data_IF_984514021252
#
_entry.id   IF_984514021252
#
_cell.length_a   1.000
_cell.length_b   1.000
_cell.length_c   1.000
_cell.angle_alpha   90.00
_cell.angle_beta   90.00
_cell.angle_gamma   90.00
#
_symmetry.space_group_name_H-M   'P 1'
#
loop_
_entity.id
_entity.type
_entity.pdbx_description
1 polymer ?
#
# COMPACT_ATOMS: atom_id res chain seq x y z
N UNK A 1 5.92 -10.77 -23.69
CA UNK A 1 5.35 -11.71 -24.02
C UNK A 1 5.91 -13.04 -23.95
N UNK A 2 6.83 -12.99 -24.75
CA UNK A 2 7.50 -14.83 -24.70
C UNK A 2 7.63 -15.26 -23.76
N UNK A 3 8.64 -14.61 -22.98
CA UNK A 3 8.89 -15.03 -21.74
C UNK A 3 7.54 -15.30 -20.80
N UNK A 4 6.48 -14.38 -20.69
CA UNK A 4 5.49 -15.26 -19.78
C UNK A 4 5.02 -15.78 -20.83
N UNK A 5 4.14 -16.04 -22.05
CA UNK A 5 4.08 -17.42 -22.70
C UNK A 5 4.68 -18.68 -22.31
N UNK A 6 6.17 -18.82 -22.33
CA UNK A 6 6.60 -19.87 -21.62
C UNK A 6 6.34 -20.23 -20.49
N UNK A 7 6.44 -19.27 -19.64
CA UNK A 7 5.94 -19.94 -18.31
C UNK A 7 4.41 -20.08 -18.10
N UNK A 8 3.54 -19.45 -18.83
CA UNK A 8 2.19 -20.08 -18.67
C UNK A 8 2.15 -21.34 -19.34
N UNK A 9 3.39 -21.71 -20.13
CA UNK A 9 3.07 -22.61 -20.89
C UNK A 9 2.98 -23.78 -20.02
N UNK A 10 4.36 -24.09 -19.27
CA UNK A 10 4.98 -24.78 -18.09
C UNK A 10 3.68 -24.76 -17.41
N UNK A 11 3.17 -23.95 -16.86
CA UNK A 11 2.46 -24.26 -15.61
C UNK A 11 0.99 -24.68 -16.22
N UNK A 12 0.73 -24.70 -17.23
CA UNK A 12 -0.38 -25.79 -17.86
C UNK A 12 0.10 -26.82 -18.24
N UNK A 13 0.83 -26.91 -18.51
CA UNK A 13 1.95 -28.66 -19.06
C UNK A 13 1.65 -29.41 -17.68
N UNK A 14 2.35 -28.69 -16.78
CA UNK A 14 2.36 -29.64 -15.27
C UNK A 14 1.07 -29.07 -14.01
N UNK A 15 -0.06 -28.91 -14.90
CA UNK A 15 -1.21 -28.75 -14.29
C UNK A 15 -1.13 -27.72 -13.30
N UNK A 16 -0.23 -26.87 -12.59
CA UNK A 16 -0.09 -25.85 -12.10
C UNK A 16 -1.78 -24.79 -12.00
N UNK A 17 -2.01 -24.51 -13.51
CA UNK A 17 -3.02 -23.82 -13.92
C UNK A 17 -3.88 -24.33 -14.98
N UNK A 18 -5.15 -23.81 -14.89
CA UNK A 18 -6.22 -24.61 -16.42
C UNK A 18 -5.82 -23.48 -17.23
N UNK A 19 -6.73 -24.09 -18.47
CA UNK A 19 -6.62 -23.68 -19.71
C UNK A 19 -7.29 -22.09 -19.84
N UNK A 20 -7.78 -21.63 -18.76
CA UNK A 20 -9.06 -20.69 -18.71
C UNK A 20 -7.83 -19.39 -17.80
N UNK A 21 -7.17 -19.91 -16.90
CA UNK A 21 -6.28 -19.28 -16.46
C UNK A 21 -5.42 -18.73 -17.37
N UNK A 22 -4.81 -19.46 -18.07
CA UNK A 22 -3.89 -19.11 -18.83
C UNK A 22 -4.13 -18.73 -20.48
N UNK A 23 -5.17 -18.17 -20.97
CA UNK A 23 -5.56 -17.80 -21.29
C UNK A 23 -6.01 -16.10 -21.10
N UNK A 24 -6.39 -16.38 -20.21
CA UNK A 24 -6.47 -14.90 -18.73
C UNK A 24 -5.23 -14.02 -18.63
N UNK A 25 -4.13 -14.91 -18.41
CA UNK A 25 -2.99 -14.32 -18.79
C UNK A 25 -1.89 -13.89 -19.87
N UNK A 26 -2.52 -14.47 -20.71
CA UNK A 26 -1.85 -13.50 -22.07
C UNK A 26 -2.76 -13.00 -22.98
N UNK A 27 -2.19 -11.69 -22.55
CA UNK A 27 -2.33 -10.39 -23.52
C UNK A 27 -2.22 -10.24 -24.98
N UNK A 28 -3.02 -10.58 -25.54
CA UNK A 28 -2.88 -10.49 -27.46
C UNK A 28 -2.60 -9.25 -28.16
N UNK A 29 -3.21 -8.15 -27.47
CA UNK A 29 -3.57 -7.07 -28.06
C UNK A 29 -2.93 -6.38 -26.93
N UNK A 30 -1.37 -5.97 -26.42
CA UNK A 30 -1.14 -5.30 -25.28
C UNK A 30 -0.85 -3.84 -25.76
N UNK A 31 -1.53 -2.45 -24.67
CA UNK A 31 -1.18 -1.39 -24.97
C UNK A 31 0.33 -1.16 -24.31
N UNK A 32 1.00 -0.03 -24.38
CA UNK A 32 2.01 0.34 -23.95
C UNK A 32 1.42 1.06 -23.39
N UNK A 33 1.98 0.81 -21.40
CA UNK A 33 1.85 1.72 -20.24
C UNK A 33 2.32 3.13 -20.49
N UNK A 34 2.00 3.97 -19.97
CA UNK A 34 2.31 5.55 -19.91
C UNK A 34 2.11 6.31 -18.74
N UNK A 35 3.34 6.63 -17.97
CA UNK A 35 3.53 7.19 -16.86
C UNK A 35 2.86 9.01 -17.20
N UNK A 36 1.75 9.22 -16.21
CA UNK A 36 1.29 10.61 -15.95
C UNK A 36 1.52 10.91 -14.42
N UNK A 37 1.11 12.44 -14.57
CA UNK A 37 1.67 12.77 -12.78
C UNK A 37 -0.02 13.47 -12.72
N UNK A 38 -0.48 13.46 -11.16
CA UNK A 38 -1.52 13.68 -11.00
C UNK A 38 -0.78 14.88 -10.18
N UNK A 39 -1.06 16.23 -10.17
CA UNK A 39 -0.26 17.17 -9.05
C UNK A 39 -1.42 17.36 -8.08
N UNK A 40 -0.19 17.14 -6.78
CA UNK A 40 -1.26 16.94 -5.44
C UNK A 40 -1.16 18.67 -4.74
N UNK A 41 -2.40 19.02 -5.14
CA UNK A 41 -2.31 20.57 -5.10
C UNK A 41 -2.82 20.97 -3.47
N UNK A 42 -3.29 20.64 -2.81
CA UNK A 42 -3.45 20.34 -1.62
C UNK A 42 -2.00 20.34 -0.96
N UNK A 43 -1.16 19.98 -0.95
CA UNK A 43 0.51 20.28 -0.88
C UNK A 43 1.01 21.49 -0.93
N UNK A 44 0.95 21.90 -2.35
CA UNK A 44 1.45 23.07 -2.52
C UNK A 44 0.45 23.41 -3.79
N UNK A 45 -0.23 24.81 -3.66
CA UNK A 45 -1.18 25.73 -5.11
C UNK A 45 -0.52 26.09 -5.79
N UNK A 46 1.20 26.31 -5.45
CA UNK A 46 1.58 27.08 -6.52
C UNK A 46 2.60 26.11 -7.43
N UNK A 47 3.47 25.38 -6.85
CA UNK A 47 4.26 24.24 -7.29
C UNK A 47 3.65 23.13 -6.94
N UNK A 48 2.47 21.91 -6.89
CA UNK A 48 2.56 20.93 -6.42
C UNK A 48 3.25 19.50 -6.58
N UNK A 49 3.48 18.90 -5.95
CA UNK A 49 4.24 17.50 -5.59
C UNK A 49 3.03 16.72 -7.08
N UNK A 50 4.10 16.01 -7.69
CA UNK A 50 3.98 15.16 -8.69
C UNK A 50 3.20 13.93 -8.23
N UNK A 51 2.25 13.07 -8.31
CA UNK A 51 1.83 11.54 -7.91
C UNK A 51 2.41 10.77 -9.03
N UNK A 52 3.49 10.51 -9.44
CA UNK A 52 3.44 9.19 -10.88
C UNK A 52 2.22 8.54 -10.59
N UNK A 53 2.06 8.23 -12.28
CA UNK A 53 1.21 7.17 -12.68
C UNK A 53 1.32 6.16 -13.24
N UNK A 54 1.85 4.66 -13.39
CA UNK A 54 1.60 4.48 -14.93
C UNK A 54 0.20 3.61 -15.57
N UNK A 55 -0.14 4.17 -16.18
CA UNK A 55 -1.55 3.38 -16.82
C UNK A 55 -1.03 2.11 -17.39
N UNK A 56 -1.40 1.31 -16.66
CA UNK A 56 -1.33 -0.08 -17.08
C UNK A 56 -2.33 -1.11 -17.69
N UNK A 57 -3.17 -0.11 -17.58
CA UNK A 57 -4.60 -1.10 -17.88
C UNK A 57 -4.66 -1.41 -19.84
N UNK A 58 -4.50 -2.24 -20.10
CA UNK A 58 -4.27 -3.61 -21.17
C UNK A 58 -3.15 -3.95 -21.59
N UNK A 59 -2.35 -3.64 -20.80
CA UNK A 59 -0.70 -3.94 -21.08
C UNK A 59 -0.51 -5.50 -20.67
N UNK A 60 1.19 -5.64 -21.43
CA UNK A 60 1.26 -6.97 -21.31
C UNK A 60 1.57 -7.48 -19.45
N UNK A 61 1.36 -6.94 -18.71
CA UNK A 61 2.05 -6.82 -17.31
C UNK A 61 0.40 -6.40 -16.77
N UNK A 62 -0.90 -6.27 -17.32
CA UNK A 62 -1.69 -6.04 -16.09
C UNK A 62 -2.28 -7.68 -16.15
N UNK A 63 -2.95 -8.38 -16.94
CA UNK A 63 -3.24 -10.11 -16.57
C UNK A 63 -2.28 -10.63 -15.58
N UNK A 64 -1.05 -10.40 -15.37
CA UNK A 64 -0.24 -10.84 -14.30
C UNK A 64 -0.37 -10.29 -13.12
N UNK A 65 -0.31 -9.21 -13.40
CA UNK A 65 -0.76 -8.47 -11.56
C UNK A 65 -2.16 -8.43 -10.92
N UNK A 66 -3.08 -8.66 -12.17
CA UNK A 66 -4.62 -9.33 -11.36
C UNK A 66 -4.30 -10.23 -11.09
N UNK A 67 -3.93 -11.41 -11.63
CA UNK A 67 -4.12 -12.90 -11.26
C UNK A 67 -3.32 -13.17 -10.11
N UNK A 68 -2.07 -12.42 -9.54
CA UNK A 68 -1.42 -12.25 -8.65
C UNK A 68 -2.09 -11.63 -7.13
N UNK A 69 -2.52 -10.35 -7.56
CA UNK A 69 -3.80 -9.67 -6.41
C UNK A 69 -4.68 -10.91 -6.08
N UNK A 70 -5.48 -11.45 -6.54
CA UNK A 70 -6.68 -12.57 -5.93
C UNK A 70 -5.53 -13.81 -5.10
N UNK A 71 -4.45 -13.79 -5.33
CA UNK A 71 -3.45 -14.43 -4.06
C UNK A 71 -2.94 -13.55 -3.06
N UNK A 72 -2.59 -12.50 -3.44
CA UNK A 72 -2.21 -11.40 -2.40
C UNK A 72 -2.98 -10.62 -1.64
N UNK A 73 -4.08 -10.74 -2.36
CA UNK A 73 -5.04 -9.18 -1.51
C UNK A 73 -5.70 -10.22 0.27
N UNK A 74 -5.93 -11.35 -0.02
CA UNK A 74 -6.27 -11.70 0.95
C UNK A 74 -5.25 -12.03 2.18
N UNK A 75 -4.09 -12.52 2.12
CA UNK A 75 -2.63 -12.64 2.55
C UNK A 75 -2.75 -10.74 3.23
N UNK A 76 -2.71 -10.02 2.52
CA UNK A 76 -2.17 -8.39 2.79
C UNK A 76 -3.82 -7.94 3.79
N UNK A 77 -5.13 -8.27 3.56
CA UNK A 77 -5.98 -8.27 4.51
C UNK A 77 -5.97 -9.02 6.14
N UNK A 78 -5.43 -9.69 5.97
CA UNK A 78 -4.92 -10.88 7.40
C UNK A 78 -3.81 -10.23 8.21
N UNK A 79 -2.96 -8.87 8.06
CA UNK A 79 -2.09 -8.13 8.86
C UNK A 79 -3.11 -8.24 9.68
N UNK A 80 -2.19 -7.82 10.70
CA UNK A 80 -2.85 -7.19 12.32
C UNK A 80 -2.94 -5.72 12.39
N UNK A 81 -2.28 -4.88 11.86
CA UNK A 81 -1.78 -3.56 11.60
C UNK A 81 -3.84 -3.05 10.35
N UNK A 82 -4.23 -4.09 10.11
CA UNK A 82 -4.59 -3.73 8.64
C UNK A 82 -5.76 -2.96 8.70
N UNK A 83 -5.91 -1.57 8.13
CA UNK A 83 -7.19 -0.90 7.71
C UNK A 83 -7.82 -0.70 6.20
N UNK A 84 -9.42 -1.34 6.40
CA UNK A 84 -9.99 -1.57 4.87
C UNK A 84 -10.11 0.07 4.60
N UNK A 85 -10.55 0.66 5.18
CA UNK A 85 -11.48 2.26 5.53
C UNK A 85 -11.56 2.83 6.62
N UNK A 86 -12.22 4.03 6.40
CA UNK A 86 -12.61 4.80 7.16
C UNK A 86 -13.42 4.20 8.25
N UNK A 87 -14.39 3.49 7.64
CA UNK A 87 -15.33 3.05 8.72
C UNK A 87 -14.84 1.90 8.92
N UNK A 88 -13.85 0.96 8.81
CA UNK A 88 -13.43 -0.04 9.92
C UNK A 88 -12.27 0.18 10.98
N UNK A 89 -12.05 1.71 10.28
CA UNK A 89 -11.24 3.05 11.63
C UNK A 89 -12.52 3.00 13.03
N UNK A 90 -13.39 3.83 12.41
CA UNK A 90 -14.15 4.15 13.50
C UNK A 90 -14.55 2.94 14.18
N UNK A 91 -14.75 1.41 13.40
CA UNK A 91 -15.33 0.34 14.47
C UNK A 91 -14.44 0.43 15.10
N UNK A 92 -13.08 -0.39 14.84
CA UNK A 92 -11.96 -0.27 15.79
C UNK A 92 -11.63 0.99 16.85
N UNK A 93 -11.75 2.02 16.65
CA UNK A 93 -11.81 3.27 17.54
C UNK A 93 -12.10 2.77 18.60
N UNK A 94 -13.73 2.54 18.45
CA UNK A 94 -14.86 2.11 19.72
C UNK A 94 -14.54 0.98 19.93
N UNK A 95 -14.14 0.83 20.04
CA UNK A 95 -13.17 -0.86 20.54
C UNK A 95 -11.89 -1.11 21.75
N UNK A 96 -11.33 0.44 21.63
CA UNK A 96 -10.06 0.62 22.12
C UNK A 96 -10.38 1.20 23.69
N UNK A 97 -10.12 0.19 24.83
CA UNK A 97 -9.88 0.86 25.84
C UNK A 97 -8.87 1.72 25.96
N UNK A 98 -9.08 3.34 26.43
CA UNK A 98 -8.24 3.92 26.11
C UNK A 98 -7.15 3.60 27.47
N UNK A 99 -5.70 4.03 27.67
CA UNK A 99 -5.09 4.54 28.52
C UNK A 99 -5.81 5.59 29.48
N UNK A 100 -5.26 6.06 30.41
CA UNK A 100 -5.35 7.27 31.07
C UNK A 100 -5.31 8.30 30.18
N UNK A 101 -5.79 9.65 30.86
CA UNK A 101 -5.71 10.56 29.50
C UNK A 101 -4.74 11.33 29.19
N UNK A 102 -3.01 10.33 29.69
CA UNK A 102 -2.15 11.20 29.49
C UNK A 102 -1.57 9.77 28.35
N UNK A 103 -1.87 10.28 27.20
CA UNK A 103 -1.65 9.38 26.10
C UNK A 103 -1.08 10.86 24.68
N UNK A 104 -0.28 10.45 23.45
CA UNK A 104 -0.23 11.41 22.53
C UNK A 104 -1.17 10.98 21.14
N UNK A 105 -1.60 11.16 20.53
CA UNK A 105 -2.22 10.94 19.15
C UNK A 105 -1.39 10.74 18.00
N UNK A 106 -0.98 9.89 17.41
CA UNK A 106 0.14 10.45 16.63
C UNK A 106 -0.06 9.68 15.20
N UNK A 107 0.44 10.11 14.19
CA UNK A 107 -0.15 10.00 12.51
C UNK A 107 1.23 9.86 11.96
N UNK A 108 1.62 8.45 11.16
CA UNK A 108 3.24 8.54 10.38
C UNK A 108 2.40 8.50 9.17
N UNK A 109 3.42 8.45 8.20
CA UNK A 109 3.22 8.67 6.55
C UNK A 109 4.25 8.11 5.98
N UNK A 110 4.19 6.89 5.23
CA UNK A 110 5.60 6.19 4.65
C UNK A 110 6.21 6.62 3.79
N UNK A 111 7.48 7.13 3.76
CA UNK A 111 7.86 8.23 2.33
C UNK A 111 7.68 7.32 1.06
N UNK A 112 7.15 7.68 0.46
CA UNK A 112 7.22 7.00 -0.91
C UNK A 112 7.36 5.49 -1.00
N UNK A 113 6.05 4.89 -0.19
CA UNK A 113 6.22 3.60 0.17
C UNK A 113 6.57 2.75 -1.28
N UNK A 114 5.48 2.56 -1.91
CA UNK A 114 5.80 1.73 -3.70
C UNK A 114 7.27 2.12 -4.03
N UNK A 115 7.72 3.28 -4.41
CA UNK A 115 8.86 3.11 -4.68
C UNK A 115 10.00 2.41 -4.28
N UNK A 116 9.96 2.37 -3.03
CA UNK A 116 10.81 2.50 -1.60
C UNK A 116 11.01 0.92 -1.15
N UNK A 117 10.59 0.23 -1.61
CA UNK A 117 10.71 -1.36 -1.24
C UNK A 117 10.95 -1.91 -2.30
N UNK A 118 12.49 -2.67 -1.96
CA UNK A 118 13.21 -3.69 -2.44
C UNK A 118 12.71 -4.64 -3.29
N UNK A 119 12.91 -5.05 -4.92
CA UNK A 119 12.23 -5.91 -5.32
C UNK A 119 12.88 -7.47 -4.40
N UNK A 120 13.69 -7.72 -4.36
CA UNK A 120 14.18 -8.88 -3.55
C UNK A 120 13.59 -9.36 -2.07
N UNK A 121 13.75 -8.11 -1.19
CA UNK A 121 12.93 -8.42 -0.19
C UNK A 121 11.57 -8.52 0.49
N UNK A 122 11.01 -7.96 -0.94
CA UNK A 122 9.33 -7.38 -1.23
C UNK A 122 8.92 -9.10 -2.15
N UNK A 123 9.85 -10.05 -2.67
CA UNK A 123 9.33 -10.79 -3.16
C UNK A 123 9.33 -11.95 -2.46
N UNK A 124 11.10 -12.05 -1.42
CA UNK A 124 10.92 -12.90 0.00
C UNK A 124 9.79 -12.73 1.02
N UNK A 125 9.21 -11.70 1.63
CA UNK A 125 8.20 -11.33 1.95
C UNK A 125 6.49 -12.15 1.65
N UNK A 126 6.40 -11.64 0.11
CA UNK A 126 5.24 -12.54 -0.47
C UNK A 126 5.36 -13.85 -0.45
N UNK A 127 6.60 -14.84 -1.04
CA UNK A 127 6.60 -16.35 -0.68
C UNK A 127 6.84 -16.62 0.56
N UNK A 128 7.29 -16.31 1.44
CA UNK A 128 7.32 -16.52 2.84
C UNK A 128 5.80 -16.60 3.39
N UNK A 129 4.56 -15.22 2.77
CA UNK A 129 3.36 -15.26 3.27
C UNK A 129 2.48 -16.26 2.72
N UNK A 130 2.88 -16.62 1.69
CA UNK A 130 2.12 -17.73 0.21
C UNK A 130 3.06 -19.08 1.43
N UNK A 131 3.51 -19.10 1.16
CA UNK A 131 4.04 -20.75 2.01
C UNK A 131 3.08 -20.73 3.35
N UNK A 132 2.77 -20.10 3.98
CA UNK A 132 1.94 -20.12 5.39
C UNK A 132 0.33 -20.31 4.87
N UNK A 133 -0.50 -20.25 3.75
CA UNK A 133 -1.60 -20.65 3.07
C UNK A 133 -1.73 -21.60 2.77
N UNK A 134 -1.05 -22.51 3.13
CA UNK A 134 -1.21 -23.87 2.78
C UNK A 134 -1.45 -24.44 0.70
N UNK A 135 -1.12 -23.46 0.26
CA UNK A 135 -1.07 -23.46 -1.38
C UNK A 135 0.15 -25.00 -1.76
N UNK A 136 -0.16 -25.67 -2.93
CA UNK A 136 0.63 -26.00 -3.53
C UNK A 136 2.06 -25.38 -3.58
N UNK A 137 3.51 -26.10 -3.18
CA UNK A 137 4.34 -25.45 -3.60
C UNK A 137 4.91 -25.19 -4.73
N UNK A 138 4.38 -25.72 -5.77
CA UNK A 138 4.62 -26.00 -7.31
C UNK A 138 4.20 -23.88 -7.75
N UNK A 139 2.66 -24.20 -7.03
CA UNK A 139 1.60 -23.18 -7.34
C UNK A 139 2.80 -21.36 -6.52
N UNK A 140 3.14 -21.76 -5.35
CA UNK A 140 4.14 -20.93 -5.11
C UNK A 140 4.74 -20.31 -5.93
N UNK A 141 5.60 -21.25 -6.56
CA UNK A 141 6.59 -20.92 -7.32
C UNK A 141 6.41 -20.42 -8.55
N UNK A 142 5.38 -20.69 -9.13
CA UNK A 142 4.67 -20.17 -9.96
C UNK A 142 4.43 -18.29 -10.37
N UNK A 143 3.17 -18.04 -9.18
CA UNK A 143 3.22 -17.10 -8.16
C UNK A 143 4.78 -16.25 -8.43
N UNK A 144 5.71 -16.18 -7.55
CA UNK A 144 6.99 -15.64 -7.23
C UNK A 144 7.41 -15.25 -8.74
N UNK A 145 7.36 -16.35 -9.57
CA UNK A 145 7.77 -16.24 -10.39
C UNK A 145 6.69 -14.79 -11.53
N UNK A 146 6.09 -14.72 -11.57
CA UNK A 146 4.87 -13.90 -11.71
C UNK A 146 5.31 -12.61 -11.45
N UNK A 147 5.45 -12.47 -10.08
CA UNK A 147 6.00 -11.39 -9.49
C UNK A 147 7.15 -10.78 -9.72
N UNK A 148 7.58 -11.34 -10.15
CA UNK A 148 9.21 -11.37 -10.36
C UNK A 148 9.23 -10.63 -11.30
N UNK A 149 8.41 -11.25 -12.55
CA UNK A 149 8.31 -10.98 -14.06
C UNK A 149 7.18 -9.39 -14.29
N UNK A 150 6.27 -9.17 -12.95
CA UNK A 150 6.00 -8.08 -13.40
C UNK A 150 6.70 -6.79 -12.23
N UNK A 151 7.43 -6.87 -11.41
CA UNK A 151 8.11 -5.52 -10.57
C UNK A 151 9.43 -5.68 -11.59
N UNK A 152 9.95 -6.91 -12.34
CA UNK A 152 11.50 -6.31 -12.95
C UNK A 152 11.41 -6.23 -14.33
N UNK A 153 10.21 -6.34 -15.14
CA UNK A 153 10.00 -6.04 -16.36
C UNK A 153 8.87 -5.09 -16.58
N UNK A 154 8.48 -4.41 -15.58
CA UNK A 154 7.84 -2.92 -15.34
C UNK A 154 8.24 -2.12 -15.98
N UNK A 155 7.58 -1.74 -16.98
CA UNK A 155 8.32 -0.85 -18.65
C UNK A 155 6.83 0.02 -18.77
N UNK A 156 7.15 1.20 -19.04
CA UNK A 156 6.42 2.60 -19.46
C UNK A 156 7.21 3.62 -20.45
N UNK A 157 6.19 4.23 -21.30
CA UNK A 157 6.48 5.64 -21.85
C UNK A 157 6.63 6.87 -21.16
N UNK A 158 7.46 7.80 -21.43
CA UNK A 158 7.39 9.11 -21.20
C UNK A 158 7.63 9.78 -22.47
N UNK A 159 6.95 10.36 -22.70
CA UNK A 159 6.90 11.37 -24.13
C UNK A 159 7.60 10.45 -24.96
N UNK A 160 8.96 10.49 -25.67
CA UNK A 160 8.93 9.45 -26.44
C UNK A 160 9.90 8.35 -26.32
N UNK A 161 10.24 8.49 -25.10
CA UNK A 161 10.97 7.32 -24.36
C UNK A 161 10.41 6.44 -23.28
N UNK A 162 11.15 4.87 -23.49
CA UNK A 162 11.12 4.04 -22.73
C UNK A 162 11.93 4.14 -21.36
N UNK A 163 10.55 3.40 -20.15
CA UNK A 163 11.48 3.14 -18.96
C UNK A 163 10.84 2.02 -18.76
N UNK A 164 12.11 1.15 -17.72
CA UNK A 164 11.62 -0.16 -16.76
C UNK A 164 11.96 0.77 -15.69
N UNK A 165 11.71 -0.09 -14.86
CA UNK A 165 11.31 0.62 -12.97
C UNK A 165 12.43 -0.09 -12.47
N UNK A 166 13.25 0.01 -12.02
CA UNK A 166 14.31 -0.62 -11.49
C UNK A 166 13.97 -0.59 -9.58
N UNK A 167 13.17 -0.27 -8.98
CA UNK A 167 12.67 -0.41 -7.79
C UNK A 167 11.13 -0.28 -7.31
N UNK A 168 10.78 -1.02 -6.47
CA UNK A 168 9.50 -0.79 -6.04
C UNK A 168 8.59 -1.33 -7.05
N UNK A 169 6.92 -1.11 -6.66
CA UNK A 169 6.20 -1.26 -7.70
C UNK A 169 5.68 -0.32 -8.25
N UNK A 170 5.04 -0.35 -9.61
CA UNK A 170 4.22 0.67 -10.39
C UNK A 170 3.05 1.14 -9.40
N UNK A 171 3.13 2.41 -9.65
CA UNK A 171 1.80 3.25 -8.86
C UNK A 171 1.06 2.71 -10.17
N UNK A 172 -0.29 2.30 -9.86
CA UNK A 172 -1.27 1.84 -10.85
C UNK A 172 -1.29 0.18 -10.96
N UNK A 173 -0.36 -0.67 -10.51
CA UNK A 173 -0.53 -1.87 -10.79
C UNK A 173 -1.77 -2.96 -10.14
N UNK A 174 -2.24 -3.61 -10.35
CA UNK A 174 -3.44 -4.15 -9.87
C UNK A 174 -3.09 -4.83 -8.47
N UNK A 175 -2.08 -5.10 -8.16
CA UNK A 175 -1.33 -5.71 -7.07
C UNK A 175 -0.21 -4.97 -6.13
N UNK A 176 -0.41 -3.72 -6.27
CA UNK A 176 0.70 -2.94 -5.31
C UNK A 176 0.20 -2.21 -4.46
N UNK A 177 -1.08 -2.68 -4.26
CA UNK A 177 -1.56 -2.33 -2.42
C UNK A 177 -1.26 -3.71 -2.28
N UNK A 178 -1.49 -4.63 -2.39
CA UNK A 178 -1.40 -5.78 -1.84
C UNK A 178 -0.21 -6.07 -0.93
N UNK A 179 0.76 -6.12 -2.54
CA UNK A 179 2.01 -6.42 -2.23
C UNK A 179 3.19 -5.58 -1.35
N UNK A 180 2.49 -4.12 -0.96
CA UNK A 180 3.06 -2.91 -0.38
C UNK A 180 2.58 -3.44 1.24
N UNK A 181 0.97 -3.67 1.25
CA UNK A 181 0.38 -4.39 2.86
C UNK A 181 1.27 -5.24 3.70
N UNK A 182 1.54 -6.27 2.26
CA UNK A 182 2.32 -7.76 2.94
C UNK A 182 3.84 -6.94 3.61
N UNK A 183 4.12 -6.88 2.44
CA UNK A 183 5.49 -6.13 3.16
C UNK A 183 5.94 -5.09 4.22
N UNK A 184 5.03 -4.42 4.19
CA UNK A 184 4.67 -3.93 5.77
C UNK A 184 4.32 -4.31 6.95
N UNK A 185 3.59 -5.14 6.60
CA UNK A 185 2.98 -6.20 7.34
C UNK A 185 4.07 -6.75 8.09
N UNK A 186 4.89 -7.35 7.33
CA UNK A 186 6.44 -7.64 7.90
C UNK A 186 7.33 -7.39 8.69
N UNK A 187 7.77 -5.89 7.83
CA UNK A 187 8.23 -4.70 8.89
C UNK A 187 8.00 -4.78 9.82
N UNK A 188 6.74 -4.06 10.44
CA UNK A 188 5.98 -4.14 11.63
C UNK A 188 6.25 -5.32 12.89
N UNK A 189 5.94 -6.22 12.15
CA UNK A 189 5.91 -7.30 12.72
C UNK A 189 7.55 -7.42 13.44
N UNK A 190 8.76 -7.28 13.11
CA UNK A 190 9.86 -7.28 13.12
C UNK A 190 9.94 -6.01 13.85
N UNK A 191 9.43 -4.72 13.64
CA UNK A 191 10.39 -3.38 14.12
C UNK A 191 9.01 -2.74 15.25
N UNK A 192 8.13 -3.42 14.83
CA UNK A 192 6.94 -2.64 15.86
C UNK A 192 6.31 -3.48 16.74
N UNK A 193 6.29 -4.57 16.61
CA UNK A 193 6.06 -5.68 17.58
C UNK A 193 6.42 -6.73 18.55
N UNK A 194 7.71 -6.29 17.89
CA UNK A 194 8.89 -7.21 19.01
C UNK A 194 8.64 -6.20 20.22
N UNK A 195 9.32 -6.72 21.34
CA UNK A 195 9.46 -6.60 22.46
C UNK A 195 11.24 -5.45 22.24
N UNK A 196 11.20 -4.21 21.93
CA UNK A 196 12.47 -3.54 21.85
C UNK A 196 11.92 -2.26 22.94
N UNK A 197 12.85 -1.39 23.01
CA UNK A 197 12.49 -0.11 24.30
C UNK A 197 11.31 0.54 24.19
N UNK A 198 10.67 0.88 23.17
CA UNK A 198 9.19 1.37 22.55
C UNK A 198 8.53 0.86 22.89
N UNK A 199 8.22 -0.57 22.94
CA UNK A 199 7.23 -1.57 22.66
C UNK A 199 5.57 -1.11 23.46
N UNK A 200 6.33 -0.84 25.05
CA UNK A 200 5.63 -0.44 25.89
C UNK A 200 4.75 0.56 26.29
N UNK A 201 5.28 1.83 25.16
CA UNK A 201 4.70 2.81 24.73
C UNK A 201 3.42 3.14 23.58
N UNK A 202 3.68 1.73 22.71
CA UNK A 202 2.81 2.02 21.98
C UNK A 202 1.27 1.09 22.21
N UNK A 203 0.35 2.21 22.49
CA UNK A 203 -1.00 1.48 23.19
C UNK A 203 -1.77 1.05 21.93
N UNK A 204 -1.63 1.79 20.92
CA UNK A 204 -2.27 1.45 19.80
C UNK A 204 -1.68 1.29 18.65
N UNK A 205 -1.87 0.90 17.20
CA UNK A 205 -1.03 0.77 16.14
C UNK A 205 -2.28 0.90 15.10
N UNK A 206 -2.15 0.76 13.48
CA UNK A 206 -2.92 0.89 12.61
C UNK A 206 -2.43 1.30 11.32
N UNK A 207 -2.29 0.66 10.55
CA UNK A 207 -2.11 1.47 9.17
C UNK A 207 -3.33 1.30 7.57
N UNK A 208 -3.25 2.30 7.11
CA UNK A 208 -3.87 2.10 5.72
C UNK A 208 -3.12 2.40 4.99
N UNK A 209 -2.31 1.70 4.07
CA UNK A 209 -1.09 1.27 3.18
C UNK A 209 -0.27 2.36 3.55
N UNK A 210 0.32 3.01 3.02
CA UNK A 210 1.01 4.35 3.82
C UNK A 210 0.90 4.98 4.83
N UNK A 211 -0.38 5.49 5.33
CA UNK A 211 -0.59 6.06 6.13
C UNK A 211 -0.84 5.44 8.00
N UNK A 212 -0.15 5.51 8.59
CA UNK A 212 -0.05 5.07 10.10
C UNK A 212 -1.35 5.86 10.71
N UNK A 213 -1.93 5.60 11.83
CA UNK A 213 -2.31 5.87 13.05
C UNK A 213 -1.47 5.47 14.47
N UNK A 214 -1.24 5.93 15.85
CA UNK A 214 -0.88 5.49 16.62
C UNK A 214 -1.51 6.11 17.92
N UNK A 215 -1.61 5.35 18.84
CA UNK A 215 -1.93 5.81 20.11
C UNK A 215 -0.78 5.89 21.30
N UNK A 216 -0.14 6.77 21.77
CA UNK A 216 1.27 6.78 21.84
C UNK A 216 1.26 7.01 24.05
N UNK A 217 1.72 6.36 24.87
CA UNK A 217 1.95 6.73 26.05
C UNK A 217 3.11 6.99 26.65
N UNK A 218 4.08 7.05 25.83
CA UNK A 218 5.72 7.74 26.09
C UNK A 218 5.11 9.33 26.23
N UNK A 219 6.36 9.98 26.52
CA UNK A 219 6.97 11.06 26.18
C UNK A 219 6.81 11.64 25.01
N UNK A 220 6.70 12.82 24.24
CA UNK A 220 6.43 13.20 23.31
C UNK A 220 8.46 13.20 22.76
N UNK A 221 9.45 13.36 23.51
CA UNK A 221 10.58 13.06 22.97
C UNK A 221 11.20 11.43 22.85
N UNK A 222 10.23 10.40 23.27
CA UNK A 222 10.58 8.83 23.40
C UNK A 222 9.63 8.83 22.10
N UNK A 223 8.70 9.59 21.80
CA UNK A 223 7.82 9.17 20.42
C UNK A 223 8.93 9.89 19.16
N UNK A 224 9.98 10.90 19.19
CA UNK A 224 10.92 11.14 18.48
C UNK A 224 12.13 10.38 18.43
N UNK A 225 12.22 10.14 19.63
CA UNK A 225 13.54 8.61 19.52
C UNK A 225 12.41 7.29 18.59
N UNK A 226 11.48 6.95 19.01
CA UNK A 226 11.20 5.71 17.96
C UNK A 226 10.99 5.90 16.43
N UNK A 227 10.67 7.16 16.46
CA UNK A 227 10.07 7.37 14.59
C UNK A 227 11.84 7.60 14.24
N UNK A 228 13.30 8.24 14.64
CA UNK A 228 14.78 7.80 14.39
C UNK A 228 15.08 6.28 14.35
N UNK A 229 14.28 5.69 15.61
CA UNK A 229 14.46 4.32 15.68
C UNK A 229 14.05 3.37 14.24
N UNK A 230 12.63 3.70 13.88
CA UNK A 230 12.25 3.10 12.65
C UNK A 230 12.93 3.48 11.52
N UNK A 231 13.09 4.70 11.60
CA UNK A 231 14.26 5.73 10.04
C UNK A 231 15.21 5.22 10.15
N UNK A 232 15.91 3.96 10.83
CA UNK A 232 17.46 3.13 11.08
C UNK A 232 17.26 1.86 10.36
N UNK A 233 16.02 1.06 10.89
CA UNK A 233 15.92 -0.29 11.06
C UNK A 233 15.49 -1.09 9.50
N UNK A 234 15.43 0.13 8.38
CA UNK A 234 15.22 -0.61 7.05
C UNK A 234 15.95 0.66 6.08
N UNK A 235 16.69 0.37 5.13
CA UNK A 235 17.61 1.37 4.11
C UNK A 235 17.16 2.59 3.46
N UNK A 236 15.04 1.65 2.91
CA UNK A 236 14.97 2.52 2.07
C UNK A 236 13.66 3.09 2.73
N UNK A 237 13.14 2.22 3.26
CA UNK A 237 11.81 2.46 4.35
C UNK A 237 11.96 3.57 5.40
N UNK A 238 11.24 4.74 5.43
CA UNK A 238 10.91 5.79 6.40
C UNK A 238 9.65 6.52 6.55
N UNK A 239 9.49 7.08 7.42
CA UNK A 239 8.24 7.67 8.15
C UNK A 239 8.70 9.13 9.00
N UNK A 240 7.37 9.49 8.31
CA UNK A 240 7.10 11.42 8.76
C UNK A 240 6.38 11.01 10.08
N UNK A 241 6.04 11.89 10.74
CA UNK A 241 5.46 11.81 11.89
C UNK A 241 4.76 13.23 12.09
N UNK A 242 3.83 13.02 12.69
CA UNK A 242 2.78 14.63 13.05
C UNK A 242 2.11 14.05 14.16
N UNK A 243 2.04 14.54 15.44
CA UNK A 243 1.75 14.51 16.55
C UNK A 243 0.78 15.57 17.65
N UNK A 244 0.20 14.67 18.14
CA UNK A 244 -0.63 16.06 19.02
C UNK A 244 -1.37 15.32 20.16
N UNK A 245 -1.56 16.76 21.52
CA UNK A 245 -2.33 16.16 22.76
C UNK A 245 -3.55 16.27 22.59
N UNK A 246 -3.56 16.97 21.73
CA UNK A 246 -5.26 16.96 21.97
C UNK A 246 -5.97 16.47 20.30
N UNK A 247 -5.64 16.54 19.34
CA UNK A 247 -5.93 15.97 17.79
C UNK A 247 -5.20 15.98 17.39
N UNK A 248 -5.33 15.12 16.52
CA UNK A 248 -4.83 14.60 14.46
C UNK A 248 -5.82 14.17 13.51
N UNK A 249 -5.41 14.19 12.22
CA UNK A 249 -5.80 14.18 11.14
C UNK A 249 -5.80 12.69 10.32
N UNK A 250 -6.27 11.43 10.35
CA UNK A 250 -5.99 10.63 10.01
C UNK A 250 -7.25 10.44 8.71
N UNK A 251 -6.69 10.07 7.67
CA UNK A 251 -7.56 9.77 6.61
C UNK A 251 -8.44 11.13 6.30
N UNK A 252 -10.43 10.57 6.25
CA UNK A 252 -11.16 11.49 6.20
C UNK A 252 -11.86 11.80 8.02
N UNK A 253 -10.87 12.01 8.63
CA UNK A 253 -11.21 11.35 10.12
C UNK A 253 -10.53 12.79 11.14
N UNK A 254 -11.13 13.62 11.77
CA UNK A 254 -10.75 14.04 12.95
C UNK A 254 -10.74 13.32 14.12
N UNK A 255 -9.54 12.98 14.75
CA UNK A 255 -9.57 12.39 15.65
C UNK A 255 -9.37 13.15 16.69
N UNK A 256 -9.87 13.25 18.36
CA UNK A 256 -9.48 14.09 19.56
C UNK A 256 -9.82 13.43 20.80
N UNK A 257 -9.26 13.66 22.05
CA UNK A 257 -9.57 13.17 23.09
C UNK A 257 -10.97 13.25 23.54
N UNK A 258 -11.58 12.99 23.94
CA UNK A 258 -12.58 12.83 24.82
C UNK A 258 -12.68 12.42 25.87
N UNK A 259 -14.23 12.55 26.90
CA UNK A 259 -13.86 11.47 28.32
C UNK A 259 -13.83 10.51 28.03
N UNK A 260 -12.33 9.61 28.52
CA UNK A 260 -12.30 8.63 28.82
C UNK A 260 -12.12 7.66 27.01
N UNK A 261 -12.56 8.18 25.96
CA UNK A 261 -12.41 8.02 24.79
C UNK A 261 -11.64 8.66 24.07
N UNK A 262 -11.10 8.21 22.56
CA UNK A 262 -11.00 9.13 21.20
C UNK A 262 -12.38 9.08 20.79
N UNK A 263 -12.29 10.31 20.66
CA UNK A 263 -13.98 11.10 19.92
C UNK A 263 -13.31 11.60 18.49
N UNK A 264 -14.29 11.08 17.55
CA UNK A 264 -14.16 11.68 16.23
C UNK A 264 -15.41 12.64 15.50
N UNK A 265 -14.81 13.52 14.32
CA UNK A 265 -15.65 14.31 13.57
C UNK A 265 -15.35 14.07 11.83
N UNK A 266 -16.04 14.73 11.27
CA UNK A 266 -15.49 14.67 9.45
C UNK A 266 -13.89 15.03 9.55
N UNK A 267 -12.97 15.22 9.16
CA UNK A 267 -11.98 15.98 8.05
C UNK A 267 -12.60 16.17 7.04
N UNK A 268 -12.63 17.11 6.27
CA UNK A 268 -11.90 17.99 5.18
C UNK A 268 -10.97 18.77 4.70
N UNK A 269 -10.15 18.22 4.05
CA UNK A 269 -8.75 18.63 3.35
C UNK A 269 -9.51 20.35 2.93
N UNK A 270 -8.62 21.74 3.72
CA UNK A 270 -8.69 22.65 3.16
C UNK A 270 -9.23 23.27 1.52
N UNK A 271 -8.87 22.33 0.59
CA UNK A 271 -8.50 22.76 -0.77
C UNK A 271 -9.88 22.03 -1.31
N UNK A 272 -10.30 20.71 -0.70
CA UNK A 272 -11.65 19.82 -1.03
C UNK A 272 -12.74 20.82 -1.25
N UNK A 273 -12.97 20.86 -2.64
CA UNK A 273 -13.80 22.19 -3.29
C UNK A 273 -14.90 21.21 -3.32
N UNK A 274 -15.14 20.07 -3.35
CA UNK A 274 -16.61 18.98 -3.61
C UNK A 274 -16.73 19.11 -4.65
N UNK A 275 -15.96 19.26 -6.24
CA UNK A 275 -16.27 19.82 -7.34
C UNK A 275 -16.94 18.76 -8.11
N UNK A 276 -18.09 18.43 -8.40
CA UNK A 276 -18.50 17.27 -9.01
C UNK A 276 -18.07 17.48 -10.55
N UNK A 277 -18.05 16.43 -11.37
CA UNK A 277 -17.09 15.88 -12.42
C UNK A 277 -18.15 16.81 -13.37
N UNK A 278 -17.90 17.86 -14.09
CA UNK A 278 -18.85 18.76 -14.79
C UNK A 278 -19.35 17.76 -16.07
N UNK A 279 -20.60 17.44 -16.27
CA UNK A 279 -21.49 16.85 -17.73
C UNK A 279 -20.65 16.60 -18.70
N UNK A 280 -19.97 17.83 -19.09
CA UNK A 280 -19.57 17.66 -20.48
C UNK A 280 -17.72 17.32 -20.31
N UNK A 281 -17.13 17.14 -18.92
CA UNK A 281 -16.01 16.53 -18.94
C UNK A 281 -16.11 15.12 -19.67
N UNK A 282 -14.41 14.58 -20.15
CA UNK A 282 -14.07 13.83 -21.04
C UNK A 282 -13.81 11.96 -20.15
N UNK A 283 -14.95 12.41 -18.67
CA UNK A 283 -14.70 11.03 -18.67
C UNK A 283 -15.96 10.14 -18.76
N UNK A 284 -15.67 8.71 -18.39
CA UNK A 284 -16.84 7.96 -18.85
C UNK A 284 -18.20 8.36 -18.11
N UNK A 285 -18.92 7.94 -19.04
CA UNK A 285 -20.30 8.68 -18.36
C UNK A 285 -20.70 7.50 -16.88
N UNK A 286 -20.08 7.10 -16.41
CA UNK A 286 -20.20 5.95 -15.31
C UNK A 286 -19.81 6.70 -13.81
N UNK A 287 -18.74 7.90 -14.61
CA UNK A 287 -18.56 9.19 -13.47
C UNK A 287 -18.97 10.24 -13.53
N UNK A 288 -19.89 10.20 -14.21
CA UNK A 288 -20.90 11.55 -14.27
C UNK A 288 -21.70 11.81 -13.45
N UNK A 289 -22.27 12.44 -11.94
CA UNK A 289 -23.27 12.12 -11.57
C UNK A 289 -24.41 13.10 -12.32
#
# INVERSE_FOLDING_TARGET
>A
MKLIATEVKYAVDDGIINDIQAQFLINRHPITPVLYTLPKVHKNPTNPPGRPIVAGTDSVLQPLAVFLDTFLQPLAQAGQSYLRDTTHLLNKLREIQMPDNNFILATLDVQSLYTSIPHEEGIQTCRERLEQDNLEPRLIEFLVTLLQIVLTRNYFRYGSLFYEQIQGTAMGANMAPSYANIFMTAFEKQYVDIQHTFFDYIHWWCRYIDDCFMIWTGSEKQLIDFVEYLNTCHTTIKFTCTSSLDTVEFLDVRIYKGEGRVETDLYQKPMATNSYLHAASFHPRSQLI
#
